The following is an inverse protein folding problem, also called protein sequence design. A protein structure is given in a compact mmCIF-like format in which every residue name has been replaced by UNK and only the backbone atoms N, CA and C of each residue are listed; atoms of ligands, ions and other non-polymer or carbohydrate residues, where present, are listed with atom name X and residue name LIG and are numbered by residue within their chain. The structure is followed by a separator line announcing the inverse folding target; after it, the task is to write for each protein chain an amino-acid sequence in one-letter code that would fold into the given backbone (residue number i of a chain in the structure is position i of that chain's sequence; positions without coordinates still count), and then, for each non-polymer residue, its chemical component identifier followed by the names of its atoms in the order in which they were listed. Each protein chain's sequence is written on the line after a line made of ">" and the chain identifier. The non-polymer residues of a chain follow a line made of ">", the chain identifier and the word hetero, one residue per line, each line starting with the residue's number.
data_IF_932944162535
#
_entry.id   IF_932944162535
#
_cell.length_a   1.000
_cell.length_b   1.000
_cell.length_c   1.000
_cell.angle_alpha   90.00
_cell.angle_beta   90.00
_cell.angle_gamma   90.00
#
_symmetry.space_group_name_H-M   'P 1'
#
loop_
_entity.id
_entity.type
_entity.pdbx_description
1 polymer ?
#
# COMPACT_ATOMS: atom_id res chain seq x y z
N UNK A 1 -9.39 2.57 35.42
CA UNK A 1 -8.21 2.22 33.98
C UNK A 1 -8.67 2.94 32.88
N UNK A 2 -8.32 3.91 32.46
CA UNK A 2 -9.06 3.93 31.23
C UNK A 2 -8.36 2.82 29.53
N UNK A 3 -8.79 2.46 29.22
CA UNK A 3 -8.22 1.09 28.17
C UNK A 3 -7.87 2.48 26.99
N UNK A 4 -6.60 2.40 26.73
CA UNK A 4 -6.79 2.93 25.17
C UNK A 4 -7.02 2.14 23.83
N UNK A 5 -8.02 2.72 22.96
CA UNK A 5 -8.99 2.08 22.09
C UNK A 5 -8.09 1.84 21.16
N UNK A 6 -7.03 2.87 21.13
CA UNK A 6 -6.13 2.66 19.63
C UNK A 6 -5.09 1.82 19.51
N UNK A 7 -4.97 1.16 20.62
CA UNK A 7 -3.85 -0.32 20.92
C UNK A 7 -4.84 -1.55 20.19
N UNK A 8 -6.23 -1.40 20.56
CA UNK A 8 -6.61 -2.50 20.37
C UNK A 8 -6.13 -3.07 18.67
N UNK A 9 -6.45 -4.45 18.66
CA UNK A 9 -6.63 -5.15 17.15
C UNK A 9 -7.44 -4.14 16.45
N UNK A 10 -7.42 -3.94 15.06
CA UNK A 10 -8.25 -3.44 13.54
C UNK A 10 -9.63 -3.83 14.15
N UNK A 11 -9.89 -5.17 14.33
CA UNK A 11 -11.12 -6.16 14.94
C UNK A 11 -11.93 -5.78 15.74
N UNK A 12 -11.02 -5.63 16.97
CA UNK A 12 -11.68 -5.50 18.24
C UNK A 12 -12.31 -3.47 18.09
N UNK A 13 -11.37 -2.77 17.47
CA UNK A 13 -12.11 -1.49 17.38
C UNK A 13 -13.41 -1.35 16.30
N UNK A 14 -13.11 -2.16 15.65
CA UNK A 14 -14.71 -2.24 14.28
C UNK A 14 -15.91 -2.61 15.25
N UNK A 15 -15.43 -3.96 16.10
CA UNK A 15 -16.33 -4.31 16.93
C UNK A 15 -16.95 -3.53 18.13
N UNK A 16 -16.08 -2.42 18.53
CA UNK A 16 -16.36 -1.46 19.25
C UNK A 16 -17.17 0.10 18.76
N UNK A 17 -16.98 -0.01 17.47
CA UNK A 17 -17.24 1.23 16.37
C UNK A 17 -18.86 0.73 16.40
N UNK A 18 -19.06 -0.61 16.22
CA UNK A 18 -20.44 -1.12 15.74
C UNK A 18 -21.61 -1.19 16.61
N UNK A 19 -20.95 -1.32 18.30
CA UNK A 19 -21.51 -1.57 19.11
C UNK A 19 -21.64 -0.12 19.81
N UNK A 20 -21.22 0.54 19.59
CA UNK A 20 -21.43 2.56 20.04
C UNK A 20 -22.61 2.71 19.35
N UNK A 21 -22.21 2.51 17.79
CA UNK A 21 -23.61 2.82 17.15
C UNK A 21 -25.19 2.44 17.34
N UNK A 22 -24.72 1.07 17.46
CA UNK A 22 -25.63 0.34 17.96
C UNK A 22 -26.80 0.84 19.33
N UNK A 23 -25.67 1.20 20.22
CA UNK A 23 -26.39 1.69 21.49
C UNK A 23 -27.04 3.36 21.08
N UNK A 24 -26.29 4.16 20.22
CA UNK A 24 -26.97 5.33 19.93
C UNK A 24 -27.92 5.22 18.95
N UNK A 25 -28.63 3.68 18.48
CA UNK A 25 -29.66 3.49 17.67
C UNK A 25 -30.78 3.03 18.73
N UNK A 26 -30.04 2.43 19.76
CA UNK A 26 -31.38 1.78 20.68
C UNK A 26 -31.44 3.27 21.83
N UNK A 27 -31.87 4.32 21.37
CA UNK A 27 -31.95 5.42 22.10
C UNK A 27 -31.19 6.17 23.45
N UNK A 28 -29.62 5.92 23.42
CA UNK A 28 -29.03 6.18 24.19
C UNK A 28 -28.00 7.84 23.78
N UNK A 29 -27.95 8.51 24.57
CA UNK A 29 -27.07 9.50 24.15
C UNK A 29 -25.73 8.95 23.85
N UNK A 30 -25.20 9.92 23.28
CA UNK A 30 -23.53 10.21 22.86
C UNK A 30 -22.70 9.93 24.39
N UNK A 31 -23.09 11.00 24.86
CA UNK A 31 -22.42 11.10 26.51
C UNK A 31 -22.36 9.97 27.37
N UNK A 32 -23.36 9.07 27.58
CA UNK A 32 -23.92 8.16 28.32
C UNK A 32 -22.64 6.76 27.14
N UNK A 33 -22.42 6.68 25.94
CA UNK A 33 -22.24 5.78 25.43
C UNK A 33 -20.77 6.21 25.60
N UNK A 34 -20.21 7.28 25.26
CA UNK A 34 -18.73 7.74 25.39
C UNK A 34 -18.18 6.93 26.50
N UNK A 35 -19.29 7.05 28.04
CA UNK A 35 -18.88 6.97 29.29
C UNK A 35 -18.65 5.79 29.18
N UNK A 36 -19.73 4.71 28.49
CA UNK A 36 -19.66 3.17 28.55
C UNK A 36 -18.39 2.78 27.91
N UNK A 37 -18.36 3.20 26.78
CA UNK A 37 -17.02 2.74 26.21
C UNK A 37 -15.57 3.07 26.08
N UNK A 38 -15.79 4.01 27.13
CA UNK A 38 -14.29 4.70 27.41
C UNK A 38 -13.68 5.49 26.54
N UNK A 39 -14.46 6.29 25.32
CA UNK A 39 -13.87 6.79 24.01
C UNK A 39 -14.60 8.58 23.89
N UNK A 40 -13.69 9.41 23.62
CA UNK A 40 -14.69 10.32 23.75
C UNK A 40 -15.66 10.96 23.06
N UNK A 41 -16.40 11.81 23.49
CA UNK A 41 -18.38 11.63 22.91
C UNK A 41 -17.49 12.44 21.03
N UNK A 42 -16.61 13.15 21.06
CA UNK A 42 -16.63 13.49 19.41
C UNK A 42 -16.44 12.33 18.74
N UNK A 43 -15.80 11.21 19.06
CA UNK A 43 -15.48 9.83 18.60
C UNK A 43 -16.79 9.18 18.23
N UNK A 44 -17.42 8.79 19.32
CA UNK A 44 -18.97 8.81 19.10
C UNK A 44 -19.28 9.18 17.55
N UNK A 45 -19.91 10.29 17.78
CA UNK A 45 -20.56 11.67 17.28
C UNK A 45 -19.81 11.35 15.63
N UNK A 46 -18.48 11.50 15.24
CA UNK A 46 -18.18 10.99 14.51
C UNK A 46 -18.42 9.50 13.58
N UNK A 47 -18.70 8.35 14.71
CA UNK A 47 -19.15 7.03 13.95
C UNK A 47 -20.21 6.93 13.47
N UNK A 48 -21.47 7.75 14.43
CA UNK A 48 -22.98 8.25 14.19
C UNK A 48 -22.95 8.63 12.67
N UNK A 49 -21.93 9.65 12.61
CA UNK A 49 -21.74 10.58 10.90
C UNK A 49 -21.43 9.91 9.78
N UNK A 50 -20.24 8.97 10.53
CA UNK A 50 -20.15 7.54 9.54
C UNK A 50 -21.39 6.82 9.11
N UNK A 51 -21.89 6.15 10.07
CA UNK A 51 -23.05 5.34 9.90
C UNK A 51 -24.07 5.54 9.42
N UNK A 52 -24.69 7.07 9.39
CA UNK A 52 -25.45 7.80 8.53
C UNK A 52 -25.24 7.67 6.78
N UNK A 53 -23.98 7.90 6.90
CA UNK A 53 -23.51 7.94 4.97
C UNK A 53 -23.28 7.15 4.56
N UNK A 54 -23.06 5.96 5.29
CA UNK A 54 -22.65 4.28 4.94
C UNK A 54 -23.16 3.55 5.50
N UNK A 55 -23.55 3.17 6.41
CA UNK A 55 -24.15 2.26 7.01
C UNK A 55 -23.57 1.51 8.08
N UNK A 56 -23.20 0.52 8.41
CA UNK A 56 -22.45 -0.56 8.91
C UNK A 56 -21.21 -0.89 8.63
N UNK A 57 -21.25 -0.48 6.71
CA UNK A 57 -19.77 -0.82 6.05
C UNK A 57 -18.83 -0.13 6.15
N UNK A 58 -19.17 1.47 6.52
CA UNK A 58 -18.53 2.69 6.56
C UNK A 58 -17.94 2.33 8.45
N UNK A 59 -17.92 1.33 9.32
CA UNK A 59 -17.35 0.76 10.25
C UNK A 59 -16.88 -0.10 10.50
N UNK A 60 -16.48 -0.74 9.21
CA UNK A 60 -15.34 -1.92 9.20
C UNK A 60 -13.89 -1.64 8.96
N UNK A 61 -13.18 -1.73 10.27
CA UNK A 61 -11.76 -2.07 9.63
C UNK A 61 -11.53 -1.74 8.38
N UNK A 62 -10.24 -0.58 8.06
CA UNK A 62 -9.72 -0.65 7.13
C UNK A 62 -7.99 -1.11 7.30
N UNK A 63 -7.51 -1.72 6.09
CA UNK A 63 -6.06 -2.08 6.52
C UNK A 63 -5.13 -0.74 6.99
N UNK A 64 -4.59 -0.94 7.62
CA UNK A 64 -3.74 -0.09 8.37
C UNK A 64 -2.28 -0.46 7.51
N UNK A 65 -1.81 0.71 7.25
CA UNK A 65 -0.39 0.65 6.63
C UNK A 65 -0.53 1.01 4.63
N UNK A 66 0.72 0.94 3.85
CA UNK A 66 1.06 1.51 2.60
C UNK A 66 0.09 0.31 2.17
N UNK A 67 -0.66 0.56 1.12
CA UNK A 67 -1.21 -0.54 -0.11
C UNK A 67 0.15 -1.22 -0.33
N UNK A 68 0.18 -2.93 -0.04
CA UNK A 68 0.66 -3.84 -1.03
C UNK A 68 0.73 -3.96 -2.32
N UNK A 69 1.88 -3.75 -2.79
CA UNK A 69 2.06 -3.54 -4.50
C UNK A 69 3.25 -2.39 -4.64
N UNK A 70 3.80 -2.65 -6.32
CA UNK A 70 4.08 -1.76 -6.61
C UNK A 70 2.80 -0.70 -7.99
N UNK A 71 3.61 -0.04 -8.34
CA UNK A 71 3.18 0.75 -9.13
C UNK A 71 2.97 -0.21 -10.37
N UNK A 72 3.53 -1.14 -10.88
CA UNK A 72 3.82 -2.34 -11.71
C UNK A 72 2.51 -3.33 -11.74
N UNK A 73 1.84 -3.59 -12.37
CA UNK A 73 0.69 -4.54 -12.67
C UNK A 73 1.64 -6.03 -12.37
N UNK A 74 1.16 -7.26 -11.60
CA UNK A 74 2.28 -8.48 -11.85
C UNK A 74 2.09 -9.01 -13.56
N UNK A 75 1.34 -8.74 -14.23
CA UNK A 75 1.77 -9.25 -15.53
C UNK A 75 2.91 -8.22 -16.51
N UNK A 76 2.61 -6.48 -16.32
CA UNK A 76 3.63 -5.52 -16.24
C UNK A 76 5.52 -6.43 -16.41
N UNK A 77 4.85 -6.28 -14.68
CA UNK A 77 6.36 -6.61 -14.03
C UNK A 77 6.89 -8.60 -14.91
N UNK A 78 6.20 -8.98 -15.01
CA UNK A 78 6.62 -10.54 -15.57
C UNK A 78 7.11 -10.41 -17.28
N UNK A 79 6.77 -9.34 -17.93
CA UNK A 79 6.88 -8.60 -19.10
C UNK A 79 8.48 -8.12 -19.29
N UNK A 80 8.87 -7.63 -18.14
CA UNK A 80 9.96 -6.42 -17.88
C UNK A 80 11.20 -7.81 -18.02
N UNK A 81 10.63 -8.67 -16.81
CA UNK A 81 11.41 -9.65 -16.56
C UNK A 81 12.08 -10.50 -17.61
N UNK A 82 10.70 -10.94 -18.67
CA UNK A 82 11.51 -11.80 -19.77
C UNK A 82 11.62 -10.92 -20.13
N UNK A 83 11.55 -9.66 -20.89
CA UNK A 83 12.75 -8.92 -21.68
C UNK A 83 13.97 -8.80 -21.42
N UNK A 84 13.96 -8.58 -19.86
CA UNK A 84 15.12 -8.50 -19.34
C UNK A 84 16.15 -9.56 -19.28
N UNK A 85 15.73 -10.89 -19.17
CA UNK A 85 16.51 -12.39 -19.34
C UNK A 85 16.72 -13.05 -20.96
N UNK A 86 15.33 -12.17 -21.59
CA UNK A 86 15.57 -13.15 -23.17
C UNK A 86 16.58 -12.36 -23.55
N UNK A 87 16.58 -11.04 -23.88
CA UNK A 87 17.58 -10.21 -24.83
C UNK A 87 18.82 -8.86 -23.87
N UNK A 88 19.42 -8.58 -24.80
CA UNK A 88 20.33 -7.90 -24.54
C UNK A 88 20.03 -6.71 -24.92
N UNK A 89 20.46 -5.75 -23.74
CA UNK A 89 20.20 -4.10 -24.20
C UNK A 89 20.14 -3.93 -25.38
N UNK A 90 21.63 -4.13 -26.18
CA UNK A 90 22.27 -3.74 -27.18
C UNK A 90 21.12 -4.36 -28.20
N UNK A 91 20.08 -5.18 -28.23
CA UNK A 91 18.93 -5.96 -29.53
C UNK A 91 18.02 -4.82 -29.34
N UNK A 92 18.14 -4.09 -28.16
CA UNK A 92 17.00 -2.60 -28.02
C UNK A 92 17.46 -1.34 -28.03
N UNK A 93 18.57 -1.35 -28.95
CA UNK A 93 18.80 -0.25 -29.43
C UNK A 93 19.33 0.38 -28.21
N UNK A 94 19.28 0.55 -27.09
CA UNK A 94 19.80 0.92 -25.64
C UNK A 94 21.00 1.61 -25.54
N UNK A 95 21.27 2.54 -24.87
CA UNK A 95 23.04 3.43 -25.08
C UNK A 95 23.93 2.17 -23.92
N UNK A 96 23.77 1.04 -23.44
CA UNK A 96 24.35 0.37 -22.30
C UNK A 96 24.24 -1.17 -22.86
N UNK A 97 25.93 -1.51 -22.61
CA UNK A 97 26.05 -2.86 -22.55
C UNK A 97 25.12 -4.21 -21.66
N UNK A 98 24.68 -3.49 -20.99
CA UNK A 98 23.77 -3.98 -19.56
C UNK A 98 22.88 -3.30 -18.99
N UNK A 99 21.67 -4.26 -18.48
CA UNK A 99 20.96 -3.93 -18.02
C UNK A 99 21.01 -3.08 -16.70
N UNK A 100 21.00 -1.50 -16.95
CA UNK A 100 20.92 -0.86 -15.64
C UNK A 100 19.99 -0.21 -15.39
N UNK A 101 19.65 0.15 -14.19
CA UNK A 101 18.81 0.51 -13.52
C UNK A 101 18.07 1.56 -13.91
N UNK A 102 18.81 2.35 -14.90
CA UNK A 102 18.26 3.67 -15.75
C UNK A 102 17.74 2.93 -16.94
N UNK A 103 18.16 1.94 -17.70
CA UNK A 103 17.70 1.05 -18.54
C UNK A 103 16.59 0.75 -18.69
N UNK A 104 16.19 -0.15 -17.00
CA UNK A 104 14.92 -0.77 -17.01
C UNK A 104 13.65 0.42 -16.22
N UNK A 105 14.68 1.32 -16.22
CA UNK A 105 13.60 2.54 -16.09
C UNK A 105 13.16 3.06 -17.54
N UNK A 106 13.91 3.27 -18.51
CA UNK A 106 13.69 3.50 -19.51
C UNK A 106 12.61 2.49 -20.14
N UNK A 107 12.54 1.48 -20.67
CA UNK A 107 11.97 -0.30 -20.79
C UNK A 107 10.47 0.11 -20.22
N UNK A 108 10.80 0.44 -19.17
CA UNK A 108 9.37 0.55 -18.65
C UNK A 108 8.30 1.46 -18.90
N UNK A 109 9.13 2.84 -18.84
CA UNK A 109 8.65 3.84 -19.71
C UNK A 109 8.16 4.23 -20.70
N UNK A 110 8.39 3.42 -21.75
CA UNK A 110 8.61 3.41 -23.13
C UNK A 110 7.44 2.18 -23.48
N UNK A 111 7.50 1.06 -22.68
CA UNK A 111 6.19 0.35 -22.48
C UNK A 111 5.18 0.47 -22.01
N UNK A 112 4.61 1.03 -21.08
CA UNK A 112 3.65 1.41 -20.24
C UNK A 112 3.30 3.05 -20.04
N UNK A 113 4.23 3.71 -20.38
CA UNK A 113 4.50 4.96 -19.97
C UNK A 113 4.27 5.56 -18.47
N UNK A 114 5.12 4.10 -17.69
CA UNK A 114 4.92 4.66 -15.79
C UNK A 114 6.51 4.71 -15.96
N UNK A 115 6.77 6.38 -15.57
CA UNK A 115 8.00 7.07 -15.17
C UNK A 115 7.96 6.46 -13.44
N UNK A 116 9.11 5.91 -13.55
CA UNK A 116 9.99 5.14 -12.16
C UNK A 116 11.04 5.82 -11.68
N UNK A 117 11.12 6.04 -10.58
CA UNK A 117 12.74 6.75 -10.05
C UNK A 117 13.83 5.69 -9.89
N UNK A 118 14.80 5.72 -10.30
CA UNK A 118 16.30 4.84 -10.30
C UNK A 118 16.13 3.63 -8.98
N UNK A 119 15.71 4.30 -8.05
CA UNK A 119 15.37 3.84 -6.47
C UNK A 119 14.43 2.61 -6.49
N UNK A 120 13.04 2.76 -6.96
CA UNK A 120 11.74 2.26 -7.34
C UNK A 120 12.04 0.73 -8.59
N UNK A 121 13.10 1.36 -9.72
CA UNK A 121 13.57 0.45 -10.48
C UNK A 121 14.72 -0.92 -9.62
N UNK A 122 15.50 -0.28 -9.00
CA UNK A 122 16.55 -0.79 -7.97
C UNK A 122 15.44 -2.01 -6.82
N UNK A 123 14.63 -1.75 -6.65
CA UNK A 123 13.74 -2.39 -5.64
C UNK A 123 13.18 -3.19 -6.44
N UNK A 124 12.35 -3.38 -7.66
CA UNK A 124 11.96 -4.31 -8.24
C UNK A 124 12.86 -5.17 -8.77
N UNK A 125 14.26 -4.94 -9.58
CA UNK A 125 15.18 -5.94 -9.53
C UNK A 125 15.72 -6.13 -8.84
N UNK A 126 15.77 -6.45 -7.35
CA UNK A 126 15.86 -6.63 -6.26
C UNK A 126 15.19 -8.25 -5.90
N UNK A 127 13.81 -7.43 -6.07
CA UNK A 127 12.30 -8.54 -6.03
C UNK A 127 12.39 -9.22 -6.93
N UNK A 128 13.01 -9.23 -8.07
CA UNK A 128 12.60 -10.34 -9.34
C UNK A 128 14.18 -11.19 -8.96
N UNK A 129 15.13 -10.75 -8.27
CA UNK A 129 16.47 -11.65 -8.39
C UNK A 129 17.57 -11.22 -8.69
N UNK A 130 17.28 -9.56 -9.40
CA UNK A 130 18.59 -9.36 -10.45
C UNK A 130 19.22 -8.40 -9.66
N UNK A 131 20.72 -9.03 -8.69
CA UNK A 131 21.49 -8.42 -7.89
C UNK A 131 22.36 -7.86 -8.87
N UNK A 132 22.55 -6.52 -8.56
CA UNK A 132 23.77 -5.59 -9.36
C UNK A 132 24.92 -6.10 -9.45
N UNK A 133 24.70 -6.38 -10.62
CA UNK A 133 26.71 -7.29 -11.49
C UNK A 133 27.28 -6.06 -11.03
N UNK A 134 28.48 -6.24 -10.91
CA UNK A 134 29.77 -4.96 -10.61
C UNK A 134 30.32 -5.21 -12.34
N UNK A 135 30.50 -4.01 -13.44
CA UNK A 135 31.16 -4.26 -14.41
C UNK A 135 32.53 -4.89 -14.62
N UNK A 136 32.93 -6.33 -14.64
CA UNK A 136 34.81 -6.48 -14.76
C UNK A 136 35.23 -4.96 -15.12
N UNK A 137 36.57 -5.04 -14.69
CA UNK A 137 37.22 -3.53 -14.89
C UNK A 137 38.21 -3.73 -15.97
N UNK A 138 37.33 -3.16 -16.80
CA UNK A 138 38.20 -2.48 -18.13
C UNK A 138 39.60 -2.62 -17.64
N UNK A 139 40.21 -3.06 -17.79
CA UNK A 139 41.79 -2.81 -17.20
C UNK A 139 42.02 -1.54 -19.34
N UNK A 140 41.94 -1.04 -18.78
CA UNK A 140 42.81 0.60 -19.93
C UNK A 140 44.21 0.20 -20.24
#
# INVERSE_FOLDING_TARGET
>A
MKTDTRTLSPSAQESLRIRAVKAVLAGHTQVEVAGIFGVPRQTVGLWVKAHRRGGLRSLKAKKRGRPKGGTLLPWQAAQIVRTITDRTPDQLKLPFYLWTREAVGRLIKDRFGIPLSVWTVGRYLAQWGFTPQKPARLCL
#
